data_IF_643274690876
#
_entry.id   IF_643274690876
#
_cell.length_a   1.000
_cell.length_b   1.000
_cell.length_c   1.000
_cell.angle_alpha   90.00
_cell.angle_beta   90.00
_cell.angle_gamma   90.00
#
_symmetry.space_group_name_H-M   'P 1'
#
loop_
_entity.id
_entity.type
_entity.pdbx_description
1 polymer ?
#
# COMPACT_ATOMS: atom_id res chain seq x y z
N UNK A 1 -27.20 -3.92 11.86
CA UNK A 1 -27.03 -4.41 10.60
C UNK A 1 -25.41 -4.15 9.77
N UNK A 2 -25.14 -5.13 9.63
CA UNK A 2 -24.12 -5.01 9.22
C UNK A 2 -23.84 -5.30 7.57
N UNK A 3 -22.61 -4.43 7.61
CA UNK A 3 -22.63 -4.06 5.98
C UNK A 3 -22.05 -4.91 5.19
N UNK A 4 -22.80 -5.87 4.96
CA UNK A 4 -22.15 -6.92 3.81
C UNK A 4 -21.99 -6.44 2.65
N UNK A 5 -20.99 -7.09 1.80
CA UNK A 5 -20.99 -6.29 0.72
C UNK A 5 -21.84 -5.55 -0.49
N UNK A 6 -21.61 -4.72 -0.87
CA UNK A 6 -21.97 -3.50 -1.83
C UNK A 6 -20.90 -3.93 -2.91
N UNK A 7 -20.96 -5.14 -3.84
CA UNK A 7 -19.93 -5.25 -4.90
C UNK A 7 -21.23 -4.52 -6.45
N UNK A 8 -20.67 -3.23 -6.53
CA UNK A 8 -21.94 -2.69 -7.81
C UNK A 8 -20.57 -2.58 -8.43
N UNK A 9 -20.58 -3.67 -9.46
CA UNK A 9 -19.60 -3.44 -10.89
C UNK A 9 -20.87 -2.84 -11.75
N UNK A 10 -20.67 -1.98 -11.89
CA UNK A 10 -21.44 -0.98 -13.32
C UNK A 10 -19.77 0.01 -13.26
N UNK A 11 -19.65 -0.10 -14.23
CA UNK A 11 -18.86 1.20 -15.28
C UNK A 11 -19.94 2.51 -14.78
N UNK A 12 -19.45 3.64 -14.07
CA UNK A 12 -20.07 4.36 -14.11
C UNK A 12 -19.36 5.46 -14.46
N UNK A 13 -19.91 5.94 -15.92
CA UNK A 13 -19.39 6.91 -16.52
C UNK A 13 -19.28 8.64 -16.08
N UNK A 14 -18.23 8.68 -16.09
CA UNK A 14 -17.87 10.12 -15.14
C UNK A 14 -18.77 11.13 -15.12
N UNK A 15 -19.65 11.26 -14.16
CA UNK A 15 -19.96 12.25 -13.90
C UNK A 15 -19.11 12.49 -12.52
N UNK A 16 -18.34 13.78 -11.83
CA UNK A 16 -17.74 14.03 -10.56
C UNK A 16 -18.50 14.22 -9.50
N UNK A 17 -19.77 14.23 -9.86
CA UNK A 17 -21.06 15.13 -9.48
C UNK A 17 -21.19 13.64 -8.13
N UNK A 18 -21.14 12.62 -8.87
CA UNK A 18 -21.22 11.00 -7.56
C UNK A 18 -20.32 11.07 -6.65
N UNK A 19 -19.36 11.66 -6.29
CA UNK A 19 -17.81 11.53 -5.90
C UNK A 19 -18.46 12.79 -4.27
N UNK A 20 -19.43 13.41 -4.76
CA UNK A 20 -19.75 14.44 -3.84
C UNK A 20 -21.16 14.20 -2.99
N UNK A 21 -21.64 12.80 -3.63
CA UNK A 21 -22.97 12.70 -3.06
C UNK A 21 -22.52 11.12 -2.35
N UNK A 22 -21.50 10.20 -2.63
CA UNK A 22 -20.81 9.34 -1.79
C UNK A 22 -20.48 9.73 -0.37
N UNK A 23 -19.58 11.17 -0.47
CA UNK A 23 -18.97 11.89 0.23
C UNK A 23 -20.10 12.56 1.36
N UNK A 24 -20.98 13.50 1.29
CA UNK A 24 -22.33 13.68 1.87
C UNK A 24 -23.15 12.40 2.42
N UNK A 25 -23.38 10.90 2.00
CA UNK A 25 -24.15 9.90 2.21
C UNK A 25 -23.18 9.40 3.49
N UNK A 26 -21.87 9.02 3.33
CA UNK A 26 -20.64 9.07 4.40
C UNK A 26 -20.64 9.92 5.64
N UNK A 27 -20.76 11.11 5.33
CA UNK A 27 -21.09 12.58 6.97
C UNK A 27 -22.08 12.21 7.29
N UNK A 28 -23.16 11.93 6.67
CA UNK A 28 -24.69 11.97 6.91
C UNK A 28 -24.62 10.63 8.47
N UNK A 29 -23.63 9.49 7.53
CA UNK A 29 -24.09 8.37 8.28
C UNK A 29 -23.16 8.60 9.87
N UNK A 30 -21.99 8.91 9.58
CA UNK A 30 -20.93 9.38 11.00
C UNK A 30 -21.81 10.86 11.82
N UNK A 31 -22.48 11.53 11.13
CA UNK A 31 -23.18 12.76 12.03
C UNK A 31 -24.10 11.84 13.31
N UNK A 32 -24.80 10.73 12.09
CA UNK A 32 -25.83 10.33 13.24
C UNK A 32 -25.09 9.43 14.45
N UNK A 33 -23.90 9.22 14.13
CA UNK A 33 -23.21 8.32 15.29
C UNK A 33 -22.00 9.10 16.02
N UNK A 34 -21.89 10.17 15.80
CA UNK A 34 -20.91 10.89 16.43
C UNK A 34 -21.97 11.66 17.60
N UNK A 35 -22.06 11.61 18.88
CA UNK A 35 -22.48 11.88 20.23
C UNK A 35 -21.92 12.48 21.34
N UNK A 36 -22.36 13.31 22.23
CA UNK A 36 -21.50 13.85 23.14
C UNK A 36 -20.30 12.76 24.18
N UNK A 37 -20.28 11.55 24.08
CA UNK A 37 -19.37 10.47 24.59
C UNK A 37 -18.33 10.43 23.75
N UNK A 38 -18.30 10.98 22.31
CA UNK A 38 -16.94 10.66 21.12
C UNK A 38 -15.88 11.17 22.15
N UNK A 39 -14.69 10.86 21.73
CA UNK A 39 -13.72 11.76 22.03
C UNK A 39 -13.47 12.93 21.41
N UNK A 40 -12.53 13.90 21.44
CA UNK A 40 -12.32 15.55 21.67
C UNK A 40 -11.66 15.00 19.80
N UNK A 41 -10.77 13.82 19.96
CA UNK A 41 -10.33 13.51 18.82
C UNK A 41 -10.99 13.26 17.67
N UNK A 42 -11.71 12.16 18.12
CA UNK A 42 -12.77 11.93 17.14
C UNK A 42 -13.86 13.10 16.38
N UNK A 43 -14.30 13.85 17.25
CA UNK A 43 -14.89 14.85 17.16
C UNK A 43 -13.99 15.80 16.08
N UNK A 44 -12.64 16.35 16.60
CA UNK A 44 -11.72 17.11 15.58
C UNK A 44 -11.67 16.42 14.00
N UNK A 45 -11.08 15.03 13.95
CA UNK A 45 -11.09 14.41 12.78
C UNK A 45 -12.50 14.49 12.11
N UNK A 46 -13.68 14.52 12.92
CA UNK A 46 -14.69 14.78 11.72
C UNK A 46 -15.08 15.91 11.26
N UNK A 47 -14.50 17.09 11.80
CA UNK A 47 -14.24 18.46 11.61
C UNK A 47 -13.84 18.63 10.24
N UNK A 48 -12.79 18.22 10.43
CA UNK A 48 -11.74 17.65 9.60
C UNK A 48 -12.03 17.50 8.15
N UNK A 49 -12.58 15.83 8.40
CA UNK A 49 -13.46 15.91 7.47
C UNK A 49 -14.46 16.72 6.57
N UNK A 50 -15.36 16.94 7.32
CA UNK A 50 -16.19 18.16 6.86
C UNK A 50 -15.75 19.05 6.24
N UNK A 51 -14.27 19.45 6.40
CA UNK A 51 -14.05 20.68 5.99
C UNK A 51 -13.17 20.55 4.06
N UNK A 52 -12.14 18.99 3.89
CA UNK A 52 -12.05 18.37 2.58
C UNK A 52 -13.39 17.99 1.96
N UNK A 53 -14.43 17.77 2.34
CA UNK A 53 -15.39 17.86 1.51
C UNK A 53 -15.95 18.69 1.30
N UNK A 54 -15.99 20.35 2.09
CA UNK A 54 -16.35 21.47 1.31
C UNK A 54 -15.17 22.03 0.28
N UNK A 55 -14.15 21.60 0.45
CA UNK A 55 -12.79 21.63 -0.75
C UNK A 55 -13.42 20.78 -1.79
N UNK A 56 -13.69 19.52 -1.26
CA UNK A 56 -14.32 18.86 -2.68
C UNK A 56 -15.59 19.28 -3.55
N UNK A 57 -16.38 20.13 -2.54
CA UNK A 57 -17.53 20.84 -3.12
C UNK A 57 -17.11 21.33 -4.24
N UNK A 58 -16.21 22.40 -3.46
CA UNK A 58 -15.44 24.20 -4.41
C UNK A 58 -15.03 23.47 -5.85
N UNK A 59 -14.01 22.38 -5.37
CA UNK A 59 -13.33 21.76 -6.78
C UNK A 59 -14.30 21.35 -8.00
N UNK A 60 -15.63 21.00 -7.18
CA UNK A 60 -16.41 20.35 -8.28
C UNK A 60 -17.15 21.35 -8.84
N UNK A 61 -17.26 22.69 -8.50
CA UNK A 61 -18.07 23.58 -8.92
C UNK A 61 -17.25 24.45 -9.53
N UNK A 62 -15.53 24.50 -9.41
CA UNK A 62 -14.82 24.77 -10.74
C UNK A 62 -14.36 24.21 -12.09
N UNK A 63 -14.93 23.10 -11.61
CA UNK A 63 -14.50 22.13 -12.59
C UNK A 63 -12.88 21.64 -11.93
N UNK A 64 -12.81 21.74 -11.68
CA UNK A 64 -10.96 21.26 -11.10
C UNK A 64 -11.38 19.44 -10.92
N UNK A 65 -11.06 18.86 -11.14
CA UNK A 65 -11.41 17.06 -11.19
C UNK A 65 -10.23 16.61 -10.86
N UNK A 66 -9.30 16.82 -11.05
CA UNK A 66 -7.67 16.78 -10.11
C UNK A 66 -7.69 16.68 -8.59
N UNK A 67 -7.91 18.21 -8.52
CA UNK A 67 -8.24 18.24 -6.59
C UNK A 67 -9.79 18.05 -6.50
N UNK A 68 -10.57 17.53 -6.79
CA UNK A 68 -11.55 17.07 -6.37
C UNK A 68 -11.75 15.45 -6.08
N UNK A 69 -11.09 14.84 -7.13
CA UNK A 69 -10.28 13.57 -6.61
C UNK A 69 -9.45 13.25 -4.97
N UNK A 70 -8.47 14.02 -5.35
CA UNK A 70 -7.75 14.25 -3.94
C UNK A 70 -8.37 14.45 -3.11
N UNK A 71 -9.15 15.63 -3.11
CA UNK A 71 -10.18 15.86 -1.61
C UNK A 71 -11.33 14.64 -1.34
N UNK A 72 -11.71 14.17 -2.27
CA UNK A 72 -12.64 13.19 -2.43
C UNK A 72 -12.14 12.08 -1.30
N UNK A 73 -10.33 11.44 -1.77
CA UNK A 73 -9.88 10.37 -1.56
C UNK A 73 -9.50 10.69 0.20
N UNK A 74 -9.16 11.86 0.22
CA UNK A 74 -8.78 12.33 2.02
C UNK A 74 -10.16 12.40 2.84
N UNK A 75 -10.97 12.99 2.45
CA UNK A 75 -12.65 12.83 2.66
C UNK A 75 -13.10 11.15 3.32
N UNK A 76 -12.47 10.53 2.20
CA UNK A 76 -13.29 9.30 3.12
C UNK A 76 -12.12 8.59 3.53
N UNK A 77 -10.94 8.43 3.35
CA UNK A 77 -9.91 8.30 4.34
C UNK A 77 -10.10 8.85 5.57
N UNK A 78 -10.40 10.04 6.02
CA UNK A 78 -10.85 10.71 7.08
C UNK A 78 -12.17 10.06 7.63
N UNK A 79 -13.30 9.54 7.03
CA UNK A 79 -14.81 9.26 7.23
C UNK A 79 -14.45 7.81 7.80
N UNK A 80 -13.75 7.35 6.99
CA UNK A 80 -13.10 5.72 7.18
C UNK A 80 -12.16 5.70 8.73
N UNK A 81 -11.31 6.78 8.98
CA UNK A 81 -11.05 6.82 10.52
C UNK A 81 -11.46 7.15 11.68
N UNK A 82 -12.74 8.21 10.84
CA UNK A 82 -13.68 8.60 11.94
C UNK A 82 -14.69 7.56 12.53
N UNK A 83 -14.84 6.96 11.05
CA UNK A 83 -16.18 5.36 11.22
C UNK A 83 -14.94 4.43 12.19
N UNK A 84 -13.95 3.99 12.07
CA UNK A 84 -13.44 2.85 13.05
C UNK A 84 -13.25 3.87 14.06
N UNK A 85 -13.01 5.13 14.73
CA UNK A 85 -12.56 5.53 15.51
C UNK A 85 -14.30 5.32 16.82
N UNK A 86 -14.85 5.63 16.23
CA UNK A 86 -16.60 5.55 16.45
C UNK A 86 -17.02 4.08 16.54
N UNK A 87 -16.44 3.24 15.46
CA UNK A 87 -16.37 1.65 15.96
C UNK A 87 -15.58 1.08 16.90
N UNK A 88 -14.69 1.78 17.16
CA UNK A 88 -13.70 1.52 18.38
C UNK A 88 -14.23 1.77 19.98
N UNK A 89 -15.17 3.38 19.47
CA UNK A 89 -15.56 3.80 20.74
C UNK A 89 -17.37 3.43 20.67
N UNK A 90 -17.44 2.54 20.31
CA UNK A 90 -18.08 1.60 20.26
C UNK A 90 -17.05 0.83 20.74
N UNK A 91 -16.69 0.87 21.59
CA UNK A 91 -16.59 -0.08 22.04
C UNK A 91 -17.42 -1.77 22.19
N UNK A 92 -17.06 -3.03 22.01
CA UNK A 92 -18.23 -4.50 22.59
C UNK A 92 -19.55 -3.88 23.47
N UNK A 93 -18.93 -2.84 24.41
CA UNK A 93 -20.37 -2.22 24.86
C UNK A 93 -21.62 -1.30 23.87
N UNK A 94 -21.32 -1.24 22.52
CA UNK A 94 -22.75 -1.09 21.94
C UNK A 94 -23.49 -1.88 21.67
N UNK A 95 -22.98 -3.42 21.28
CA UNK A 95 -23.26 -4.86 21.29
C UNK A 95 -23.77 -5.56 22.64
N UNK A 96 -23.35 -4.99 24.04
CA UNK A 96 -22.99 -5.21 25.24
C UNK A 96 -23.77 -5.04 26.27
N UNK A 97 -24.14 -3.65 26.19
CA UNK A 97 -24.82 -2.46 26.67
C UNK A 97 -26.26 -2.74 26.37
N UNK A 98 -27.39 -3.62 25.47
CA UNK A 98 -27.97 -4.24 25.74
C UNK A 98 -28.83 -5.11 26.66
N UNK A 99 -27.80 -5.48 27.26
CA UNK A 99 -27.96 -6.26 28.55
C UNK A 99 -28.17 -5.56 29.57
N UNK A 100 -29.67 -5.02 29.71
CA UNK A 100 -29.95 -4.48 31.09
C UNK A 100 -30.24 -6.01 32.16
N UNK A 101 -29.20 -5.53 33.73
CA UNK A 101 -29.35 -6.28 34.53
C UNK A 101 -30.69 -6.83 35.08
N UNK A 102 -31.46 -7.79 34.38
CA UNK A 102 -32.78 -8.70 35.15
C UNK A 102 -32.73 -9.60 35.20
N UNK A 103 -32.74 -10.04 36.48
CA UNK A 103 -32.17 -11.30 36.91
C UNK A 103 -32.64 -12.82 36.33
N UNK A 104 -32.47 -12.48 34.83
CA UNK A 104 -32.46 -13.41 33.95
C UNK A 104 -31.25 -14.48 33.56
N UNK A 105 -31.50 -15.40 33.15
CA UNK A 105 -30.12 -16.34 33.25
C UNK A 105 -29.51 -15.71 32.04
N UNK A 106 -28.07 -15.77 32.50
CA UNK A 106 -27.10 -15.16 31.28
C UNK A 106 -26.36 -16.31 31.06
N UNK A 107 -27.24 -17.48 30.73
CA UNK A 107 -26.77 -17.78 29.13
C UNK A 107 -26.92 -17.42 27.99
N UNK A 108 -27.70 -16.95 27.34
CA UNK A 108 -27.52 -16.24 25.85
C UNK A 108 -26.53 -15.18 25.87
N UNK A 109 -25.56 -14.76 26.86
CA UNK A 109 -24.78 -13.58 27.38
C UNK A 109 -23.03 -14.44 26.95
N UNK A 110 -23.32 -15.00 27.78
CA UNK A 110 -22.04 -15.94 27.82
C UNK A 110 -21.62 -16.83 26.79
N UNK A 111 -22.99 -17.11 26.18
CA UNK A 111 -22.73 -17.76 24.29
C UNK A 111 -22.39 -16.57 22.77
N UNK A 112 -22.63 -15.32 23.46
CA UNK A 112 -22.87 -14.61 22.17
C UNK A 112 -21.03 -14.00 22.81
N UNK A 113 -20.68 -13.98 24.14
CA UNK A 113 -18.96 -13.61 24.51
C UNK A 113 -18.36 -14.80 24.18
N UNK A 114 -18.62 -15.66 24.11
CA UNK A 114 -17.83 -17.33 23.16
C UNK A 114 -17.64 -16.85 22.25
N UNK A 115 -18.61 -16.66 21.14
CA UNK A 115 -18.44 -16.28 20.21
C UNK A 115 -17.61 -15.54 19.82
N UNK A 116 -17.35 -14.67 20.16
CA UNK A 116 -16.81 -13.08 20.19
C UNK A 116 -15.21 -13.82 20.34
N UNK A 117 -14.90 -14.49 21.63
CA UNK A 117 -14.04 -14.54 22.10
C UNK A 117 -12.61 -15.58 20.92
N UNK A 118 -13.77 -16.53 20.16
CA UNK A 118 -13.09 -17.74 19.26
C UNK A 118 -12.85 -17.10 18.12
N UNK A 119 -13.75 -16.12 17.81
CA UNK A 119 -13.39 -15.16 16.75
C UNK A 119 -11.60 -14.40 16.34
N UNK A 120 -11.63 -13.76 18.32
CA UNK A 120 -10.72 -13.03 18.10
C UNK A 120 -9.11 -13.86 18.41
N UNK A 121 -9.63 -15.23 19.32
CA UNK A 121 -8.85 -16.41 18.86
C UNK A 121 -7.88 -16.87 17.16
N UNK A 122 -8.50 -17.04 16.93
CA UNK A 122 -9.15 -16.83 15.25
C UNK A 122 -8.04 -16.02 14.50
N UNK A 123 -8.23 -14.51 15.03
CA UNK A 123 -7.60 -13.58 14.23
C UNK A 123 -6.15 -13.69 14.66
N UNK A 124 -5.59 -13.78 15.98
CA UNK A 124 -4.78 -14.14 16.65
C UNK A 124 -3.59 -15.24 15.88
N UNK A 125 -4.36 -16.34 15.99
CA UNK A 125 -3.51 -17.36 14.97
C UNK A 125 -3.35 -16.92 13.58
N UNK A 126 -4.13 -16.03 13.11
CA UNK A 126 -4.06 -15.36 11.96
C UNK A 126 -2.38 -14.27 11.88
N UNK A 127 -2.28 -14.00 13.28
CA UNK A 127 -1.60 -12.88 12.97
C UNK A 127 0.00 -13.98 13.90
N UNK A 128 0.03 -14.65 14.17
CA UNK A 128 0.59 -15.55 14.53
C UNK A 128 1.41 -15.03 16.14
N UNK A 129 0.46 -14.60 16.94
CA UNK A 129 0.71 -13.58 18.26
C UNK A 129 0.73 -15.16 19.03
N UNK A 130 2.03 -14.98 20.03
CA UNK A 130 1.93 -15.88 21.40
C UNK A 130 1.01 -15.28 22.49
N UNK A 131 -0.39 -15.18 22.25
CA UNK A 131 -1.24 -14.48 23.21
C UNK A 131 -1.86 -16.06 23.82
N UNK A 132 -1.59 -16.11 25.39
CA UNK A 132 -2.52 -17.31 25.75
C UNK A 132 -3.88 -16.93 26.33
N UNK A 133 -4.70 -17.31 25.92
CA UNK A 133 -5.93 -17.31 26.33
C UNK A 133 -6.65 -18.51 27.30
N UNK A 134 -5.52 -18.57 28.34
CA UNK A 134 -6.12 -20.02 29.32
C UNK A 134 -7.05 -19.27 30.57
N UNK A 135 -6.48 -18.00 30.72
CA UNK A 135 -7.10 -17.43 31.78
C UNK A 135 -8.58 -16.98 31.44
N UNK A 136 -9.25 -16.60 30.36
CA UNK A 136 -10.19 -16.75 29.39
C UNK A 136 -10.89 -17.63 29.54
N UNK A 137 -9.78 -18.89 29.25
CA UNK A 137 -10.88 -20.25 28.73
C UNK A 137 -11.43 -20.60 30.60
N UNK A 138 -10.53 -20.66 31.24
CA UNK A 138 -10.80 -21.02 32.70
C UNK A 138 -12.23 -20.20 32.72
N UNK A 139 -12.22 -19.09 33.19
CA UNK A 139 -13.28 -17.99 33.27
C UNK A 139 -15.10 -18.53 32.26
N UNK A 140 -14.94 -18.70 31.47
CA UNK A 140 -15.62 -19.72 30.84
C UNK A 140 -16.34 -20.92 31.23
N UNK A 141 -15.36 -21.86 31.67
CA UNK A 141 -15.93 -22.48 32.54
C UNK A 141 -16.25 -22.79 33.93
N UNK A 142 -15.99 -21.68 34.34
CA UNK A 142 -16.94 -20.95 35.71
C UNK A 142 -17.56 -20.58 35.74
N UNK A 143 -18.08 -19.53 34.62
CA UNK A 143 -19.60 -18.96 34.44
C UNK A 143 -20.40 -20.00 33.62
N UNK A 144 -19.97 -20.78 33.09
CA UNK A 144 -20.80 -21.77 32.75
C UNK A 144 -21.35 -23.18 34.00
N UNK A 145 -20.85 -22.76 34.58
CA UNK A 145 -21.11 -23.85 36.26
C UNK A 145 -21.59 -23.16 37.15
N UNK A 146 -21.36 -21.81 37.43
CA UNK A 146 -22.31 -20.86 37.99
C UNK A 146 -23.63 -20.94 37.08
N UNK A 147 -23.99 -20.95 36.63
CA UNK A 147 -25.18 -20.94 35.70
C UNK A 147 -26.06 -22.07 35.79
N UNK A 148 -25.26 -23.53 35.80
CA UNK A 148 -25.71 -24.43 36.12
C UNK A 148 -26.28 -24.60 37.51
N UNK A 149 -25.28 -23.97 38.39
CA UNK A 149 -26.16 -23.98 39.77
C UNK A 149 -26.86 -22.83 40.08
N UNK A 150 -27.87 -22.02 39.10
CA UNK A 150 -28.35 -20.80 39.53
C UNK A 150 -27.91 -19.89 40.08
N UNK A 151 -26.20 -19.74 40.19
CA UNK A 151 -25.62 -18.78 40.63
C UNK A 151 -25.49 -17.48 40.21
N UNK A 152 -26.83 -16.64 39.52
CA UNK A 152 -26.60 -15.73 38.68
C UNK A 152 -25.88 -14.24 38.78
N UNK A 153 -25.72 -13.90 40.00
CA UNK A 153 -25.21 -13.09 40.63
C UNK A 153 -23.51 -12.92 40.27
N UNK A 154 -23.58 -14.55 40.96
CA UNK A 154 -21.25 -14.80 40.29
C UNK A 154 -21.36 -15.10 38.84
N UNK A 155 -22.39 -15.34 38.33
CA UNK A 155 -21.87 -15.44 36.71
C UNK A 155 -22.06 -14.55 36.39
N UNK A 156 -23.11 -13.48 35.95
CA UNK A 156 -22.61 -11.92 35.88
C UNK A 156 -21.51 -11.34 36.04
N UNK A 157 -20.81 -11.30 37.39
CA UNK A 157 -19.36 -11.27 37.39
C UNK A 157 -18.41 -11.62 36.85
N UNK A 158 -18.45 -12.85 37.15
CA UNK A 158 -17.41 -13.95 36.09
C UNK A 158 -17.59 -13.34 34.56
N UNK A 159 -18.64 -13.29 33.58
CA UNK A 159 -19.29 -12.94 32.65
C UNK A 159 -18.74 -11.56 32.45
N UNK A 160 -18.51 -10.04 33.28
CA UNK A 160 -17.97 -9.06 33.37
C UNK A 160 -16.37 -8.92 33.53
N UNK A 161 -15.73 -9.91 33.82
CA UNK A 161 -14.51 -10.23 34.14
C UNK A 161 -14.03 -10.61 32.48
N UNK A 162 -14.48 -12.02 31.83
CA UNK A 162 -14.13 -11.84 30.28
C UNK A 162 -15.09 -11.34 29.88
N UNK A 163 -15.50 -10.38 29.72
CA UNK A 163 -15.55 -8.82 28.46
C UNK A 163 -14.28 -8.08 28.86
N UNK A 164 -13.90 -7.59 30.18
CA UNK A 164 -12.76 -6.85 30.53
C UNK A 164 -11.78 -7.37 29.85
N UNK A 165 -11.14 -8.62 29.56
CA UNK A 165 -10.23 -9.36 29.86
C UNK A 165 -10.21 -9.87 28.15
N UNK A 166 -11.82 -10.07 27.47
CA UNK A 166 -11.58 -10.17 25.73
C UNK A 166 -11.17 -8.79 24.77
N UNK A 167 -11.99 -8.03 25.70
CA UNK A 167 -11.30 -6.40 25.29
C UNK A 167 -9.92 -6.23 25.40
N UNK A 168 -9.26 -6.08 26.25
CA UNK A 168 -8.00 -6.11 26.57
C UNK A 168 -6.69 -6.92 25.18
N UNK A 169 -7.14 -8.29 25.28
CA UNK A 169 -6.65 -9.34 24.48
C UNK A 169 -7.03 -8.99 23.10
N UNK A 170 -8.43 -8.29 22.86
CA UNK A 170 -8.56 -7.54 21.18
C UNK A 170 -7.80 -6.60 20.88
N UNK A 171 -7.62 -5.40 21.85
CA UNK A 171 -6.65 -4.28 22.12
C UNK A 171 -5.52 -4.71 21.60
N UNK A 172 -4.32 -5.58 22.30
CA UNK A 172 -3.32 -6.04 22.23
C UNK A 172 -3.18 -6.79 20.65
N UNK A 173 -4.10 -7.59 20.59
CA UNK A 173 -4.06 -8.24 18.87
C UNK A 173 -4.14 -6.77 18.09
N UNK A 174 -4.79 -5.97 17.80
CA UNK A 174 -4.93 -5.19 16.75
C UNK A 174 -3.27 -4.06 17.30
N UNK A 175 -2.88 -3.32 18.14
CA UNK A 175 -1.56 -3.38 17.94
C UNK A 175 -0.65 -4.13 17.62
N UNK A 176 -0.15 -5.17 17.91
CA UNK A 176 0.64 -6.25 17.43
C UNK A 176 0.39 -6.36 15.74
N UNK A 177 -0.76 -6.29 15.06
CA UNK A 177 -0.95 -6.09 13.71
C UNK A 177 -0.49 -5.54 13.32
N UNK A 178 -0.83 -4.27 13.89
CA UNK A 178 -0.25 -2.69 12.99
C UNK A 178 0.94 -2.33 13.15
N UNK A 179 1.57 -2.78 14.39
CA UNK A 179 3.18 -2.93 14.46
C UNK A 179 3.99 -4.36 13.69
N UNK A 180 3.20 -5.25 13.14
CA UNK A 180 3.47 -6.25 12.20
C UNK A 180 3.60 -5.70 10.62
N UNK A 181 2.41 -5.10 10.50
CA UNK A 181 1.89 -3.92 9.44
C UNK A 181 3.28 -3.16 9.06
N UNK A 182 3.42 -2.12 9.84
CA UNK A 182 4.58 -1.31 10.06
C UNK A 182 6.20 -2.16 9.34
N UNK A 183 6.07 -3.00 10.48
CA UNK A 183 7.65 -3.47 10.05
C UNK A 183 8.01 -4.24 8.43
N UNK A 184 6.45 -4.84 8.22
CA UNK A 184 6.88 -5.43 7.03
C UNK A 184 6.72 -4.46 5.60
N UNK A 185 5.57 -3.28 6.03
CA UNK A 185 6.05 -1.87 4.70
C UNK A 185 7.85 -1.49 4.85
N UNK A 186 8.09 -1.12 6.36
CA UNK A 186 9.56 -0.77 6.30
C UNK A 186 10.83 -2.02 5.71
N UNK A 187 10.33 -3.02 5.74
CA UNK A 187 11.28 -4.03 5.03
C UNK A 187 10.79 -4.19 3.98
N UNK A 188 10.22 -4.14 3.30
CA UNK A 188 9.65 -3.79 1.75
C UNK A 188 10.07 -2.83 1.19
N UNK A 189 10.35 -1.64 1.81
CA UNK A 189 11.07 -0.15 1.28
C UNK A 189 12.03 -0.22 1.34
N UNK A 190 13.04 -0.89 2.25
CA UNK A 190 14.20 -1.00 2.00
C UNK A 190 14.80 -1.86 1.28
N UNK A 191 14.22 -2.65 0.90
CA UNK A 191 14.46 -3.73 -0.70
C UNK A 191 14.54 -3.31 -1.62
N UNK A 192 13.88 -2.11 -1.84
CA UNK A 192 13.59 -1.12 -2.78
C UNK A 192 14.38 0.19 -3.02
N UNK A 193 14.74 0.57 -1.70
CA UNK A 193 15.60 1.36 -1.67
C UNK A 193 17.43 0.93 -2.06
N UNK A 194 17.61 -0.40 -1.42
CA UNK A 194 18.64 -1.06 -1.97
C UNK A 194 18.50 -1.27 -3.68
N UNK A 195 17.80 -1.16 -4.53
CA UNK A 195 17.62 -1.61 -5.77
C UNK A 195 17.15 -0.30 -6.42
N UNK A 196 17.20 0.54 -5.81
CA UNK A 196 17.46 2.14 -6.20
C UNK A 196 18.85 2.65 -6.57
N UNK A 197 19.50 2.10 -5.30
CA UNK A 197 20.84 2.87 -5.34
C UNK A 197 21.79 1.54 -6.21
N UNK A 198 21.67 0.58 -6.74
CA UNK A 198 21.83 0.02 -7.92
C UNK A 198 21.68 0.52 -8.90
N UNK A 199 20.26 0.97 -9.24
CA UNK A 199 20.53 1.36 -10.18
C UNK A 199 20.62 3.16 -10.97
N UNK A 200 20.76 3.61 -9.62
CA UNK A 200 21.14 5.09 -9.74
C UNK A 200 22.73 4.75 -10.04
N UNK A 201 23.07 3.90 -9.15
CA UNK A 201 25.22 3.43 -9.76
C UNK A 201 24.97 3.34 -11.03
N UNK A 202 24.24 2.10 -11.74
CA UNK A 202 24.36 2.24 -12.68
C UNK A 202 23.89 2.65 -14.03
N UNK A 203 22.81 4.03 -13.75
CA UNK A 203 22.86 4.96 -14.72
C UNK A 203 24.16 6.18 -14.77
N UNK A 204 24.72 6.20 -13.91
CA UNK A 204 25.63 7.24 -13.89
C UNK A 204 26.73 6.39 -14.63
N UNK A 205 26.78 4.94 -14.06
CA UNK A 205 28.15 4.65 -15.10
C UNK A 205 27.74 4.32 -16.13
N UNK A 206 26.99 4.53 -16.93
CA UNK A 206 26.07 4.20 -18.32
C UNK A 206 25.95 5.52 -19.22
N UNK A 207 25.98 6.44 -18.27
CA UNK A 207 26.67 8.00 -18.63
C UNK A 207 24.65 8.36 -19.24
N UNK A 208 23.60 7.83 -18.47
CA UNK A 208 22.12 7.94 -18.77
C UNK A 208 22.35 9.84 -18.53
N UNK A 209 21.14 10.33 -18.69
CA UNK A 209 21.24 11.51 -18.65
C UNK A 209 20.55 12.01 -17.07
N UNK A 210 21.05 13.44 -16.98
CA UNK A 210 21.12 13.86 -15.21
C UNK A 210 19.49 13.78 -15.29
N UNK A 211 18.48 14.38 -15.69
CA UNK A 211 16.87 14.48 -15.68
C UNK A 211 16.80 12.71 -15.19
N UNK A 212 17.55 11.93 -15.63
CA UNK A 212 16.84 10.39 -15.12
C UNK A 212 17.73 9.76 -14.11
N UNK A 213 18.84 10.61 -13.93
CA UNK A 213 19.41 9.75 -12.33
C UNK A 213 18.62 10.94 -11.46
N UNK A 214 18.44 12.59 -11.25
CA UNK A 214 17.61 12.76 -10.68
C UNK A 214 16.44 12.64 -10.09
N UNK A 215 15.64 12.48 -11.21
CA UNK A 215 13.99 11.34 -10.94
C UNK A 215 14.19 9.86 -10.04
N UNK A 216 15.38 9.11 -10.34
CA UNK A 216 15.89 8.20 -9.19
C UNK A 216 16.19 8.17 -7.95
N UNK A 217 16.94 9.36 -7.76
CA UNK A 217 17.32 10.53 -6.61
C UNK A 217 16.18 11.21 -5.86
N UNK A 218 15.19 11.59 -6.60
CA UNK A 218 13.93 11.90 -6.17
C UNK A 218 13.16 11.03 -5.74
N UNK A 219 13.33 10.05 -6.26
CA UNK A 219 12.02 8.72 -6.04
C UNK A 219 12.54 7.86 -4.64
N UNK A 220 14.05 8.00 -4.41
CA UNK A 220 14.63 7.37 -3.42
C UNK A 220 14.11 7.89 -2.40
N UNK A 221 14.46 9.53 -1.94
CA UNK A 221 14.65 10.52 -1.03
C UNK A 221 13.08 10.27 0.18
N UNK A 222 11.79 10.44 -1.78
CA UNK A 222 10.33 10.05 -1.21
C UNK A 222 10.61 9.10 -0.51
N UNK A 223 10.71 7.67 -0.93
CA UNK A 223 10.61 6.59 -0.22
C UNK A 223 11.50 6.41 1.29
N UNK A 224 12.64 7.06 1.52
CA UNK A 224 13.15 7.03 2.69
C UNK A 224 12.38 7.72 3.75
N UNK A 225 11.95 8.82 3.25
CA UNK A 225 11.47 9.66 4.49
C UNK A 225 9.83 9.62 4.10
N UNK A 226 8.91 8.27 3.50
CA UNK A 226 7.99 8.06 3.70
C UNK A 226 7.81 6.73 5.50
N UNK A 227 6.61 7.15 6.48
CA UNK A 227 6.79 6.25 7.24
C UNK A 227 5.56 5.17 7.56
N UNK A 228 4.53 5.97 6.34
CA UNK A 228 3.13 5.11 6.33
C UNK A 228 3.18 4.18 5.10
N UNK A 229 2.48 2.75 5.48
CA UNK A 229 2.62 1.96 5.18
C UNK A 229 1.94 2.04 3.66
N UNK A 230 0.51 2.29 3.53
CA UNK A 230 -0.07 2.54 2.38
C UNK A 230 1.02 3.56 1.22
N UNK A 231 1.25 4.67 1.77
CA UNK A 231 2.40 5.55 0.87
C UNK A 231 3.42 4.90 0.75
N UNK A 232 4.26 4.16 1.78
CA UNK A 232 5.43 3.32 0.99
C UNK A 232 5.04 2.87 -0.16
N UNK A 233 3.97 1.63 -0.22
CA UNK A 233 3.47 1.07 -1.76
C UNK A 233 3.31 1.71 -2.30
N UNK A 234 2.56 3.06 -2.38
CA UNK A 234 2.30 4.06 -3.45
C UNK A 234 3.65 4.31 -4.06
N UNK A 235 4.71 4.84 -3.24
CA UNK A 235 6.38 5.48 -3.52
C UNK A 235 6.56 4.17 -4.32
N UNK A 236 6.60 2.99 -3.85
CA UNK A 236 7.00 1.58 -4.70
C UNK A 236 6.51 1.62 -6.41
N UNK A 237 5.47 1.61 -5.97
CA UNK A 237 4.35 1.88 -7.54
C UNK A 237 5.44 2.56 -9.09
N UNK A 238 5.28 4.18 -8.35
CA UNK A 238 5.76 5.08 -9.10
C UNK A 238 7.58 4.71 -9.23
N UNK A 239 7.77 3.88 -8.34
CA UNK A 239 8.95 3.53 -8.73
C UNK A 239 9.26 2.59 -9.64
N UNK A 240 8.31 1.50 -9.75
CA UNK A 240 8.55 0.26 -10.50
C UNK A 240 8.25 1.23 -11.97
N UNK A 241 7.13 2.23 -12.04
CA UNK A 241 6.55 2.59 -13.19
C UNK A 241 8.10 3.40 -14.01
N UNK A 242 8.59 4.16 -13.11
CA UNK A 242 9.97 4.86 -13.64
C UNK A 242 10.86 3.82 -13.68
N UNK A 243 11.37 2.78 -13.33
CA UNK A 243 11.99 1.47 -13.60
C UNK A 243 11.43 1.32 -14.85
N UNK A 244 10.39 0.88 -15.29
CA UNK A 244 10.04 0.35 -16.57
C UNK A 244 10.50 1.47 -18.06
N UNK A 245 9.91 2.36 -17.48
CA UNK A 245 10.36 3.55 -18.21
C UNK A 245 12.34 3.99 -18.53
N UNK A 246 12.78 3.18 -17.74
CA UNK A 246 14.51 3.46 -18.09
C UNK A 246 14.52 2.03 -18.57
N UNK A 247 14.15 0.69 -18.56
CA UNK A 247 14.26 0.20 -19.58
C UNK A 247 14.30 -0.36 -20.96
N UNK A 248 12.99 0.77 -20.94
CA UNK A 248 12.95 1.08 -22.48
C UNK A 248 13.76 2.28 -23.01
N UNK A 249 13.96 3.01 -22.50
CA UNK A 249 15.07 4.16 -22.87
C UNK A 249 16.36 4.10 -22.61
N UNK A 250 16.70 2.66 -22.31
CA UNK A 250 17.63 1.71 -22.25
C UNK A 250 18.06 1.39 -23.64
N UNK A 251 17.08 1.10 -23.99
CA UNK A 251 16.88 0.19 -25.56
C UNK A 251 16.85 1.03 -26.58
N UNK A 252 16.60 2.15 -26.44
CA UNK A 252 16.28 3.34 -27.30
C UNK A 252 17.62 4.17 -27.45
N UNK A 253 18.43 3.99 -26.37
CA UNK A 253 19.81 4.83 -26.31
C UNK A 253 20.59 3.32 -27.15
N UNK A 254 20.42 1.90 -27.03
CA UNK A 254 21.32 1.21 -27.35
C UNK A 254 21.62 1.45 -29.39
N UNK A 255 20.11 1.44 -29.35
CA UNK A 255 19.90 1.60 -31.20
C UNK A 255 20.50 3.40 -31.40
N UNK A 256 20.12 4.48 -31.01
CA UNK A 256 21.12 5.17 -31.27
C UNK A 256 22.92 5.21 -31.24
N UNK A 257 23.30 3.91 -30.43
CA UNK A 257 24.50 4.32 -30.44
C UNK A 257 24.68 2.97 -31.13
N UNK A 258 23.98 2.28 -31.47
CA UNK A 258 24.35 1.28 -32.97
C UNK A 258 24.40 1.73 -34.05
N UNK A 259 23.42 3.10 -34.87
CA UNK A 259 23.49 4.27 -35.30
C UNK A 259 24.88 5.15 -35.71
N UNK A 260 25.28 5.24 -34.56
CA UNK A 260 26.19 6.40 -34.80
C UNK A 260 27.26 5.27 -35.05
N UNK A 261 27.88 4.14 -34.66
CA UNK A 261 28.76 2.74 -34.45
C UNK A 261 28.85 2.60 -36.12
N UNK A 262 27.36 2.59 -36.68
CA UNK A 262 27.17 2.54 -38.03
C UNK A 262 27.78 3.26 -38.91
N UNK A 263 27.52 4.92 -38.67
CA UNK A 263 28.12 5.95 -38.86
C UNK A 263 29.56 6.22 -39.42
N UNK A 264 29.99 6.12 -37.86
CA UNK A 264 31.59 5.70 -38.11
C UNK A 264 32.17 4.42 -39.10
N UNK A 265 31.35 3.55 -38.85
CA UNK A 265 31.96 2.56 -39.93
C UNK A 265 31.88 2.77 -41.30
N UNK A 266 30.83 3.53 -41.70
CA UNK A 266 30.56 4.35 -43.17
C UNK A 266 31.73 5.19 -43.41
N UNK A 267 32.11 6.12 -42.67
CA UNK A 267 33.30 6.76 -43.02
C UNK A 267 34.13 6.28 -43.06
N UNK A 268 34.53 5.03 -42.08
CA UNK A 268 35.93 4.31 -41.89
C UNK A 268 35.75 3.62 -43.37
N UNK A 269 34.82 3.29 -43.08
CA UNK A 269 34.41 2.54 -44.66
C UNK A 269 35.19 2.88 -46.39
N UNK A 270 35.23 4.32 -46.31
CA UNK A 270 35.34 5.35 -47.41
C UNK A 270 36.87 5.66 -47.15
N UNK A 271 37.49 5.21 -46.05
CA UNK A 271 39.10 6.23 -46.09
C UNK A 271 39.63 4.67 -46.01
N UNK A 272 41.14 5.30 -46.75
CA UNK A 272 41.84 3.51 -46.58
C UNK A 272 43.00 3.41 -45.08
N UNK A 273 41.81 3.75 -43.74
CA UNK A 273 42.26 3.72 -42.57
C UNK A 273 41.92 2.00 -42.08
N UNK A 274 40.91 1.44 -42.39
CA UNK A 274 41.05 0.08 -42.56
C UNK A 274 41.04 -1.16 -43.21
N UNK A 275 41.50 -2.81 -42.99
CA UNK A 275 41.99 -3.20 -44.00
C UNK A 275 40.44 -3.87 -44.21
N UNK A 276 40.43 -4.12 -45.36
CA UNK A 276 39.26 -5.18 -46.08
C UNK A 276 38.90 -6.52 -45.46
N UNK A 277 39.73 -7.36 -44.40
CA UNK A 277 39.43 -7.65 -43.42
C UNK A 277 39.13 -7.42 -42.18
N UNK A 278 39.36 -6.17 -41.58
CA UNK A 278 39.02 -5.58 -40.14
C UNK A 278 37.76 -4.77 -40.33
N UNK A 279 37.32 -4.82 -41.95
CA UNK A 279 36.15 -3.73 -42.34
C UNK A 279 34.94 -4.97 -42.06
N UNK A 280 34.85 -6.28 -42.10
CA UNK A 280 34.13 -7.24 -42.61
C UNK A 280 33.91 -7.67 -40.93
N UNK A 281 35.28 -7.74 -40.92
CA UNK A 281 34.73 -8.46 -38.75
C UNK A 281 34.01 -7.48 -38.09
N UNK A 282 34.00 -6.15 -38.60
CA UNK A 282 32.76 -4.71 -38.09
C UNK A 282 32.05 -5.16 -38.44
N UNK A 283 31.46 -5.22 -39.59
CA UNK A 283 30.16 -5.47 -40.10
C UNK A 283 29.28 -6.73 -39.67
N UNK A 284 30.17 -7.89 -39.49
CA UNK A 284 29.61 -8.73 -38.95
C UNK A 284 29.32 -8.50 -37.51
N UNK A 285 30.05 -8.12 -36.62
CA UNK A 285 30.09 -7.54 -35.00
C UNK A 285 28.68 -7.00 -35.03
N UNK A 286 28.76 -5.90 -36.04
CA UNK A 286 27.27 -5.00 -35.84
C UNK A 286 26.32 -5.63 -36.07
N UNK A 287 25.91 -6.38 -37.46
CA UNK A 287 24.76 -7.90 -37.31
C UNK A 287 24.65 -8.23 -36.57
N UNK A 288 25.63 -8.57 -35.16
CA UNK A 288 25.33 -9.63 -34.06
C UNK A 288 25.00 -8.89 -33.25
N UNK A 289 25.10 -7.61 -32.82
CA UNK A 289 24.49 -6.92 -31.92
C UNK A 289 23.00 -6.29 -32.20
N UNK A 290 22.49 -5.88 -33.82
CA UNK A 290 20.96 -6.04 -34.69
C UNK A 290 20.57 -6.84 -33.84
N UNK A 291 20.88 -8.27 -34.03
CA UNK A 291 19.93 -9.67 -34.23
C UNK A 291 20.11 -9.68 -32.42
N UNK A 292 20.24 -9.40 -31.33
CA UNK A 292 20.48 -9.41 -29.99
C UNK A 292 19.87 -8.53 -29.73
N UNK A 293 19.76 -7.50 -30.13
CA UNK A 293 19.02 -6.28 -29.95
C UNK A 293 17.16 -6.69 -30.35
N UNK A 294 17.02 -7.36 -31.31
CA UNK A 294 15.69 -7.85 -31.88
C UNK A 294 15.30 -8.74 -31.13
N UNK A 295 16.23 -9.64 -30.55
CA UNK A 295 15.93 -10.86 -29.70
C UNK A 295 15.53 -10.42 -28.43
N UNK A 296 15.98 -8.98 -27.76
CA UNK A 296 16.00 -8.65 -26.31
C UNK A 296 17.51 -8.98 -25.62
N UNK A 297 18.38 -9.38 -25.84
CA UNK A 297 19.33 -9.67 -25.19
C UNK A 297 20.54 -8.67 -25.42
N UNK A 298 19.86 -7.36 -24.28
CA UNK A 298 20.54 -6.47 -24.91
C UNK A 298 22.01 -6.38 -23.95
N UNK A 299 22.15 -6.97 -22.65
CA UNK A 299 23.46 -7.10 -22.36
C UNK A 299 24.84 -7.70 -22.73
N UNK A 300 24.31 -8.64 -23.76
CA UNK A 300 25.51 -9.13 -25.04
C UNK A 300 25.51 -8.11 -26.24
N UNK A 301 24.26 -7.50 -26.18
CA UNK A 301 24.39 -6.61 -27.58
C UNK A 301 25.22 -4.97 -26.83
N UNK A 302 24.81 -4.68 -25.67
CA UNK A 302 25.75 -3.73 -25.34
C UNK A 302 27.59 -4.00 -24.98
N UNK A 303 27.88 -4.96 -24.37
CA UNK A 303 28.90 -5.23 -24.28
C UNK A 303 29.82 -5.44 -25.74
N UNK A 304 29.21 -6.25 -26.81
CA UNK A 304 29.59 -6.25 -28.04
C UNK A 304 29.66 -5.06 -29.09
N UNK A 305 28.39 -3.93 -28.45
CA UNK A 305 28.35 -2.78 -29.23
C UNK A 305 29.83 -1.40 -28.37
N UNK A 306 29.97 -1.86 -27.05
CA UNK A 306 31.38 -1.57 -26.13
C UNK A 306 32.72 -1.80 -27.38
N UNK A 307 32.52 -2.84 -27.02
CA UNK A 307 33.92 -3.57 -27.59
C UNK A 307 34.44 -2.75 -28.82
N UNK A 308 33.06 -2.86 -30.02
CA UNK A 308 33.52 -2.41 -31.53
C UNK A 308 33.37 -0.94 -31.78
N UNK A 309 32.82 0.18 -30.77
CA UNK A 309 33.30 0.98 -30.35
C UNK A 309 34.44 1.69 -29.91
N UNK A 310 34.96 0.99 -28.96
CA UNK A 310 36.51 1.30 -28.76
C UNK A 310 37.29 0.65 -29.74
N UNK A 311 37.42 -0.06 -30.59
CA UNK A 311 38.29 -0.55 -31.51
C UNK A 311 38.44 0.43 -32.93
N UNK A 312 36.89 0.98 -33.15
CA UNK A 312 36.70 1.90 -34.04
C UNK A 312 36.67 3.35 -33.89
N UNK A 313 37.23 3.94 -32.67
CA UNK A 313 37.55 4.48 -32.35
C UNK A 313 39.24 4.62 -32.40
N UNK A 314 40.00 3.57 -32.51
CA UNK A 314 41.43 3.56 -32.56
C UNK A 314 41.36 4.45 -34.05
N UNK A 315 40.42 4.31 -35.22
CA UNK A 315 40.92 4.60 -36.34
C UNK A 315 40.10 5.80 -36.63
N UNK A 316 40.16 6.37 -35.88
CA UNK A 316 39.47 8.13 -36.38
C UNK A 316 40.24 8.57 -36.48
#
# INVERSE_FOLDING_TARGET
MIFGGMTHTVQAQTDPSILLKIAKQAQNQLENQINQDSSDKTKQLFREGTQQMKALEESLANNDVESAKKYFLSTMRIFKEVSQQLTNNKSPQAEMATLKATTEDPSADLLRLQDYSDNIKTIAKKYNTSIDFSDLDDLFVIAKKQIRAKQFDDALQTISQIKQITIDLNNKIREYASQQEQSRAQDYAQKYLEQLDRLIENAKNQGLSENIIQKLESARESLSSTTDPHEIINQIKKIISIKEQFELTKNDRLESRVMQVEKTLLKLSNSDKLTKSDLENAKKTLQTIKRQLAQGDFDSANELLRSLATLLDQFQ
#
